data_IF_541033683210
#
_entry.id   IF_541033683210
#
_cell.length_a   1.000
_cell.length_b   1.000
_cell.length_c   1.000
_cell.angle_alpha   90.00
_cell.angle_beta   90.00
_cell.angle_gamma   90.00
#
_symmetry.space_group_name_H-M   'P 1'
#
loop_
_entity.id
_entity.type
_entity.pdbx_description
1 polymer ?
#
# COMPACT_ATOMS: atom_id res chain seq x y z
N UNK A 1 30.00 19.74 -5.57
CA UNK A 1 28.88 18.52 -4.93
C UNK A 1 27.66 19.29 -4.18
N UNK A 2 26.35 19.36 -4.85
CA UNK A 2 25.65 19.80 -3.58
C UNK A 2 25.52 18.81 -2.84
N UNK A 3 25.54 19.46 -1.01
CA UNK A 3 25.70 18.86 -0.14
C UNK A 3 24.59 17.75 0.05
N UNK A 4 23.00 18.06 -0.66
CA UNK A 4 22.04 16.82 -0.35
C UNK A 4 22.34 15.54 -1.22
N UNK A 5 22.98 15.86 -2.64
CA UNK A 5 23.75 15.29 -3.22
C UNK A 5 24.91 14.08 -2.92
N UNK A 6 25.85 14.90 -1.70
CA UNK A 6 27.08 13.99 -1.36
C UNK A 6 26.15 13.10 -0.07
N UNK A 7 25.18 13.56 0.69
CA UNK A 7 24.12 12.72 1.66
C UNK A 7 23.24 11.77 1.14
N UNK A 8 22.80 11.59 -0.35
CA UNK A 8 22.01 10.33 -0.70
C UNK A 8 23.28 9.87 -1.30
N UNK A 9 24.21 10.24 -1.60
CA UNK A 9 25.48 9.27 -2.25
C UNK A 9 26.11 8.26 -0.86
N UNK A 10 25.92 8.97 0.31
CA UNK A 10 26.52 8.29 1.43
C UNK A 10 25.35 7.27 1.96
N UNK A 11 24.59 7.76 2.15
CA UNK A 11 23.33 6.67 2.51
C UNK A 11 23.25 5.83 1.40
N UNK A 12 22.47 5.78 -0.32
CA UNK A 12 22.59 4.77 -1.39
C UNK A 12 23.81 4.21 -1.23
N UNK A 13 25.24 4.57 -0.90
CA UNK A 13 26.44 3.56 -1.06
C UNK A 13 26.07 2.44 0.13
N UNK A 14 25.67 3.29 1.55
CA UNK A 14 25.03 2.05 2.56
C UNK A 14 24.01 1.69 2.62
N UNK A 15 23.08 1.74 2.03
CA UNK A 15 21.65 1.13 1.87
C UNK A 15 21.68 0.19 0.57
N UNK A 16 22.35 0.84 -0.23
CA UNK A 16 21.63 0.62 -1.64
C UNK A 16 20.73 0.86 -1.92
N UNK A 17 19.76 -0.08 -3.22
CA UNK A 17 18.70 0.10 -3.77
C UNK A 17 17.58 -1.10 -2.53
N UNK A 18 17.15 -0.48 -1.77
CA UNK A 18 16.08 -1.52 -0.60
C UNK A 18 14.98 -2.20 -1.12
N UNK A 19 14.15 -1.59 -2.16
CA UNK A 19 13.02 -2.44 -2.43
C UNK A 19 11.87 -1.95 -1.66
N UNK A 20 11.79 -0.85 -1.72
CA UNK A 20 11.36 -0.10 0.02
C UNK A 20 9.76 -0.37 -0.06
N UNK A 21 9.22 -1.08 -0.97
CA UNK A 21 8.21 -1.69 -0.73
C UNK A 21 7.58 -2.88 -0.53
N UNK A 22 7.64 -3.63 0.35
CA UNK A 22 7.48 -5.16 0.23
C UNK A 22 5.92 -5.52 -0.59
N UNK A 23 5.53 -6.68 -0.92
CA UNK A 23 4.42 -6.84 -1.39
C UNK A 23 4.59 -8.74 -1.19
N UNK A 24 3.88 -9.43 -1.65
CA UNK A 24 3.38 -10.96 -1.57
C UNK A 24 3.53 -11.90 -2.53
N UNK A 25 4.09 -12.67 -2.84
CA UNK A 25 4.50 -13.18 -4.04
C UNK A 25 3.71 -14.17 -4.47
N UNK A 26 3.48 -14.81 -5.59
CA UNK A 26 2.98 -15.80 -5.92
C UNK A 26 2.60 -17.36 -5.01
N UNK A 27 1.82 -17.38 -4.47
CA UNK A 27 1.69 -18.85 -3.49
C UNK A 27 2.47 -18.46 -2.16
N UNK A 28 2.40 -17.46 -1.76
CA UNK A 28 2.75 -16.69 -0.68
C UNK A 28 1.63 -16.09 0.33
N UNK A 29 1.89 -15.98 1.86
CA UNK A 29 0.88 -15.06 2.26
C UNK A 29 1.81 -13.84 3.33
N UNK A 30 2.79 -13.58 3.68
CA UNK A 30 3.51 -12.63 4.23
C UNK A 30 4.36 -11.48 3.08
N UNK A 31 3.77 -10.77 2.99
CA UNK A 31 4.91 -9.36 2.49
C UNK A 31 6.18 -9.70 2.32
N UNK A 32 7.43 -9.65 1.30
CA UNK A 32 8.56 -9.81 1.69
C UNK A 32 9.15 -8.74 0.72
N UNK A 33 10.37 -8.15 1.14
CA UNK A 33 10.92 -6.78 0.04
C UNK A 33 11.73 -7.75 -0.89
N UNK A 34 11.17 -7.38 -2.14
CA UNK A 34 12.00 -8.20 -3.31
C UNK A 34 11.75 -6.61 -4.32
N UNK A 35 11.74 -7.31 -5.61
CA UNK A 35 12.06 -6.23 -6.61
C UNK A 35 11.47 -4.49 -6.47
N UNK A 36 12.44 -3.83 -7.14
CA UNK A 36 12.17 -2.44 -6.85
C UNK A 36 10.97 -1.65 -7.35
N UNK A 37 10.38 -2.18 -8.61
CA UNK A 37 8.89 -2.34 -8.78
C UNK A 37 7.64 -3.31 -8.69
N UNK A 38 6.13 -2.71 -8.38
CA UNK A 38 5.02 -3.47 -8.76
C UNK A 38 5.47 -4.18 -10.27
N UNK A 39 5.14 -5.63 -10.53
CA UNK A 39 5.04 -6.50 -11.75
C UNK A 39 3.78 -6.39 -11.96
N UNK A 40 2.56 -6.19 -11.77
CA UNK A 40 1.18 -6.52 -11.56
C UNK A 40 0.34 -5.92 -11.01
N UNK A 41 -0.81 -5.90 -11.36
CA UNK A 41 -1.52 -4.86 -10.89
C UNK A 41 -2.47 -5.47 -9.20
N UNK A 42 -1.48 -6.72 -8.80
CA UNK A 42 -2.10 -6.99 -7.45
C UNK A 42 -1.04 -6.54 -6.98
N UNK A 43 -0.17 -6.35 -7.49
CA UNK A 43 1.27 -5.74 -6.14
C UNK A 43 1.25 -4.43 -6.15
N UNK A 44 1.01 -3.45 -7.46
CA UNK A 44 0.27 -2.13 -6.72
C UNK A 44 -0.87 -2.23 -6.20
N UNK A 45 -1.46 -2.96 -6.05
CA UNK A 45 -2.97 -3.15 -5.17
C UNK A 45 -2.61 -3.32 -3.54
N UNK A 46 -1.83 -4.18 -3.83
CA UNK A 46 -1.07 -4.37 -2.37
C UNK A 46 -0.50 -3.37 -1.70
N UNK A 47 0.34 -2.28 -2.53
CA UNK A 47 1.10 -1.37 -2.19
C UNK A 47 0.07 -0.58 -1.69
N UNK A 48 -0.93 -0.31 -2.79
CA UNK A 48 -2.16 0.69 -2.10
C UNK A 48 -2.46 0.23 -0.66
N UNK A 49 -2.84 -0.63 -0.10
CA UNK A 49 -3.55 -1.21 0.74
C UNK A 49 -2.41 -1.31 2.11
N UNK A 50 -1.41 -1.70 1.86
CA UNK A 50 -0.27 -1.12 2.68
C UNK A 50 -0.32 0.01 3.14
N UNK A 51 -0.13 1.38 2.26
CA UNK A 51 -0.23 2.60 2.57
C UNK A 51 -0.91 3.54 2.96
N UNK A 52 -2.49 2.57 2.92
CA UNK A 52 -3.42 3.35 4.27
C UNK A 52 -3.63 2.30 4.91
N UNK A 53 -2.84 0.91 5.61
CA UNK A 53 -3.02 0.49 6.37
C UNK A 53 -1.73 1.11 7.53
N UNK A 54 -0.98 1.43 7.06
CA UNK A 54 0.18 1.91 7.83
C UNK A 54 -0.04 3.21 8.47
N UNK A 55 -0.70 3.92 8.22
CA UNK A 55 -1.47 5.28 9.13
C UNK A 55 -1.63 4.81 10.35
N UNK A 56 -0.94 5.57 11.32
CA UNK A 56 -1.22 5.13 12.91
C UNK A 56 -0.34 3.95 13.35
N UNK A 57 0.29 3.09 12.48
CA UNK A 57 0.23 1.84 12.77
C UNK A 57 1.79 1.48 12.72
N UNK A 58 2.45 0.61 13.48
CA UNK A 58 3.63 -0.11 12.94
C UNK A 58 3.47 -1.19 11.79
N UNK A 59 4.53 -1.75 11.01
CA UNK A 59 4.71 -2.33 9.76
C UNK A 59 4.76 -3.77 10.09
N UNK A 60 4.92 -4.23 11.28
CA UNK A 60 4.39 -5.39 11.75
C UNK A 60 3.01 -5.64 12.10
N UNK A 61 2.13 -5.02 12.17
CA UNK A 61 0.90 -4.81 12.12
C UNK A 61 0.56 -5.07 10.80
N UNK A 62 0.50 -4.27 10.12
CA UNK A 62 0.21 -3.67 8.36
C UNK A 62 0.08 -5.37 7.84
N UNK A 63 1.33 -5.94 8.07
CA UNK A 63 1.72 -7.55 7.35
C UNK A 63 1.07 -8.37 8.33
N UNK A 64 0.42 -8.69 9.35
CA UNK A 64 -0.62 -9.18 9.85
C UNK A 64 -1.79 -8.91 9.09
N UNK A 65 -2.35 -7.75 8.86
CA UNK A 65 -3.47 -7.59 8.18
C UNK A 65 -3.21 -8.15 6.60
N UNK A 66 -2.22 -7.86 5.95
CA UNK A 66 -1.86 -8.36 4.79
C UNK A 66 -2.02 -9.65 4.45
N UNK A 67 -1.25 -10.56 5.62
CA UNK A 67 -1.36 -11.70 5.61
C UNK A 67 -2.80 -12.02 5.69
N UNK A 68 -3.42 -11.68 6.67
CA UNK A 68 -4.90 -12.34 6.80
C UNK A 68 -6.02 -12.30 5.38
N UNK A 69 -5.76 -10.78 4.45
CA UNK A 69 -6.68 -10.42 3.79
C UNK A 69 -5.61 -11.61 2.29
N UNK A 70 -4.11 -11.76 2.26
CA UNK A 70 -3.86 -13.08 1.32
C UNK A 70 -4.53 -14.18 1.43
N UNK A 71 -4.30 -14.82 3.17
CA UNK A 71 -5.03 -15.84 3.68
C UNK A 71 -6.95 -15.97 3.10
N UNK A 72 -7.40 -15.17 2.86
CA UNK A 72 -8.90 -14.71 2.33
C UNK A 72 -8.63 -14.83 0.71
N UNK A 73 -7.44 -14.49 0.26
CA UNK A 73 -7.18 -14.03 -1.35
C UNK A 73 -8.30 -12.74 -2.02
N UNK A 74 -8.18 -11.50 -0.84
CA UNK A 74 -8.65 -10.41 -0.88
C UNK A 74 -7.76 -9.53 -1.64
N UNK A 75 -6.40 -9.51 -1.72
CA UNK A 75 -5.97 -8.50 -2.01
C UNK A 75 -6.40 -8.47 -4.07
N UNK A 76 -7.35 -8.02 -3.92
CA UNK A 76 -8.30 -7.53 -5.35
C UNK A 76 -9.10 -6.45 -4.92
N UNK A 77 -8.94 -5.32 -6.28
CA UNK A 77 -9.91 -4.48 -5.99
C UNK A 77 -11.57 -4.86 -5.73
N UNK A 78 -12.37 -5.76 -7.03
CA UNK A 78 -13.31 -6.24 -6.89
C UNK A 78 -13.71 -6.42 -5.21
N UNK A 79 -12.90 -7.59 -4.99
CA UNK A 79 -13.10 -8.60 -3.54
C UNK A 79 -13.16 -7.22 -2.21
N UNK A 80 -12.17 -6.27 -2.23
CA UNK A 80 -11.99 -5.48 -1.12
C UNK A 80 -13.70 -4.66 -1.25
N UNK A 81 -13.74 -4.04 -2.39
CA UNK A 81 -14.87 -3.53 -2.74
C UNK A 81 -16.46 -4.19 -2.38
N UNK A 82 -16.06 -5.56 -2.47
CA UNK A 82 -17.23 -6.04 -2.50
C UNK A 82 -18.08 -6.91 -1.02
N UNK A 83 -16.58 -7.29 -0.36
CA UNK A 83 -16.72 -7.95 0.97
C UNK A 83 -17.74 -7.07 1.90
N UNK A 84 -18.31 -7.61 2.71
CA UNK A 84 -18.52 -7.17 4.02
C UNK A 84 -17.87 -6.26 4.91
N UNK A 85 -17.80 -5.45 5.24
CA UNK A 85 -17.32 -3.88 5.78
C UNK A 85 -16.67 -4.73 7.28
N UNK A 86 -17.58 -5.19 7.79
CA UNK A 86 -17.50 -5.75 9.24
C UNK A 86 -16.31 -6.96 9.02
N UNK A 87 -16.20 -8.16 7.67
CA UNK A 87 -15.54 -8.81 7.66
C UNK A 87 -14.08 -7.97 7.09
N UNK A 88 -14.30 -7.30 6.54
CA UNK A 88 -12.94 -6.66 6.18
C UNK A 88 -12.28 -5.78 7.38
N UNK A 89 -12.93 -5.33 8.02
CA UNK A 89 -12.52 -4.73 9.55
C UNK A 89 -11.68 -6.13 10.57
N UNK A 90 -12.45 -6.73 10.85
CA UNK A 90 -12.00 -7.87 11.31
C UNK A 90 -10.79 -8.47 10.99
N UNK A 91 -10.30 -8.51 9.87
CA UNK A 91 -9.06 -9.24 9.06
C UNK A 91 -8.22 -8.08 9.10
N UNK A 92 -8.40 -7.31 9.07
CA UNK A 92 -7.67 -5.69 9.30
C UNK A 92 -7.34 -4.81 10.67
N UNK A 93 -8.01 -5.82 12.01
CA UNK A 93 -8.03 -5.16 13.00
C UNK A 93 -6.58 -5.09 13.55
N UNK A 94 -5.17 -6.47 13.16
CA UNK A 94 -4.21 -5.91 13.79
C UNK A 94 -2.88 -4.37 13.35
N UNK A 95 -3.73 -3.77 12.40
CA UNK A 95 -3.83 -2.34 11.62
C UNK A 95 -4.29 -1.06 12.86
N UNK A 96 -5.25 -1.00 13.74
CA UNK A 96 -5.67 -0.25 14.50
C UNK A 96 -6.55 0.63 13.67
N UNK A 97 -7.58 1.32 14.32
CA UNK A 97 -8.42 2.41 13.45
C UNK A 97 -9.23 1.25 12.26
N UNK A 98 -9.41 -0.10 12.56
CA UNK A 98 -9.58 -0.66 11.82
C UNK A 98 -11.20 -0.59 10.67
N UNK A 99 -12.24 0.37 11.75
CA UNK A 99 -13.53 0.38 10.80
C UNK A 99 -13.21 1.40 9.99
N UNK A 100 -12.86 2.55 10.34
CA UNK A 100 -11.98 3.56 9.47
C UNK A 100 -11.38 3.51 8.28
N UNK A 101 -10.22 2.49 8.43
CA UNK A 101 -9.51 1.93 7.67
C UNK A 101 -10.21 0.61 6.48
N UNK A 102 -11.20 -0.14 7.01
CA UNK A 102 -12.05 -0.96 6.15
C UNK A 102 -13.05 -0.16 5.06
N UNK A 103 -13.13 1.35 5.88
CA UNK A 103 -14.34 2.51 5.01
C UNK A 103 -13.31 2.86 3.77
N UNK A 104 -12.26 2.79 3.90
CA UNK A 104 -11.08 4.04 3.43
C UNK A 104 -10.79 2.83 1.97
N UNK A 105 -10.37 1.67 2.29
CA UNK A 105 -10.09 0.39 1.69
C UNK A 105 -11.29 -0.14 0.69
N UNK A 106 -12.54 -0.06 1.22
CA UNK A 106 -13.88 -0.03 0.26
C UNK A 106 -13.96 1.38 -0.73
N UNK A 107 -13.38 2.63 -0.77
CA UNK A 107 -13.40 3.79 -0.93
C UNK A 107 -12.52 3.88 -2.28
N UNK A 108 -11.14 3.49 -1.80
CA UNK A 108 -10.12 3.45 -2.34
C UNK A 108 -10.42 2.39 -3.70
N UNK A 109 -10.56 1.23 -3.42
CA UNK A 109 -10.76 0.18 -4.02
C UNK A 109 -11.98 1.01 -5.28
N UNK A 110 -13.32 1.42 -4.65
CA UNK A 110 -14.31 1.88 -5.73
C UNK A 110 -13.23 2.94 -6.78
N UNK A 111 -12.67 4.13 -6.71
CA UNK A 111 -11.66 4.83 -7.01
C UNK A 111 -11.05 3.67 -8.12
N UNK A 112 -10.18 3.13 -7.98
CA UNK A 112 -8.87 2.47 -8.89
C UNK A 112 -10.06 1.43 -9.81
N UNK A 113 -11.49 1.36 -9.90
CA UNK A 113 -12.11 0.34 -10.47
C UNK A 113 -12.61 1.30 -12.01
N UNK A 114 -12.42 2.75 -11.81
CA UNK A 114 -12.77 3.55 -12.60
C UNK A 114 -11.29 4.34 -13.28
N UNK A 115 -9.83 4.73 -12.20
CA UNK A 115 -8.79 5.25 -12.11
C UNK A 115 -8.32 4.21 -12.45
N UNK A 116 -7.21 3.40 -13.69
CA UNK A 116 -5.99 2.94 -13.56
C UNK A 116 -4.43 3.28 -13.20
N UNK A 117 -4.41 5.13 -13.35
CA UNK A 117 -3.51 5.59 -13.16
C UNK A 117 -3.53 7.08 -12.70
N UNK A 118 -3.40 7.30 -11.26
CA UNK A 118 -4.34 8.41 -10.71
C UNK A 118 -2.78 9.49 -10.49
N UNK A 119 -3.90 10.79 -11.02
CA UNK A 119 -2.85 12.14 -10.42
C UNK A 119 -2.88 12.21 -8.84
N UNK A 120 -1.63 12.69 -8.61
CA UNK A 120 -1.88 13.03 -6.85
C UNK A 120 -3.44 14.03 -6.45
N UNK A 121 -3.63 14.78 -7.72
CA UNK A 121 -4.87 15.88 -7.21
C UNK A 121 -5.98 14.67 -6.95
N UNK A 122 -6.47 13.73 -7.83
CA UNK A 122 -7.66 12.74 -7.87
C UNK A 122 -7.60 12.10 -6.47
N UNK A 123 -5.81 11.86 -6.09
CA UNK A 123 -6.07 10.57 -4.83
C UNK A 123 -6.11 11.75 -3.19
N UNK A 124 -5.32 13.05 -3.56
CA UNK A 124 -6.31 13.97 -2.16
C UNK A 124 -7.44 13.69 -2.61
N UNK A 125 -8.65 13.70 -3.34
CA UNK A 125 -10.00 14.03 -3.12
C UNK A 125 -10.49 12.82 -2.63
N UNK A 126 -9.67 11.78 -2.73
CA UNK A 126 -10.28 10.66 -1.79
C UNK A 126 -10.09 10.87 -0.31
N UNK A 127 -11.26 10.68 0.17
CA UNK A 127 -11.40 10.72 1.64
C UNK A 127 -10.79 9.67 2.31
N UNK A 128 -9.94 10.36 3.24
CA UNK A 128 -9.08 9.82 4.07
C UNK A 128 -7.60 9.12 2.91
N UNK A 129 -7.35 10.07 2.23
CA UNK A 129 -6.00 9.89 1.50
C UNK A 129 -5.14 11.06 1.95
N UNK A 130 -4.16 11.59 2.89
CA UNK A 130 -3.83 12.51 2.93
C UNK A 130 -2.56 12.29 2.24
N UNK A 131 -1.75 13.83 1.95
CA UNK A 131 -0.63 13.70 1.17
C UNK A 131 0.46 12.70 1.57
N UNK A 132 1.05 12.34 2.28
CA UNK A 132 1.91 11.37 2.87
C UNK A 132 1.45 9.80 2.03
N UNK A 133 0.22 9.63 2.09
CA UNK A 133 -0.42 7.96 1.52
C UNK A 133 -0.13 8.46 -0.42
N UNK A 134 -1.06 9.44 -0.50
CA UNK A 134 -1.23 10.41 -2.16
C UNK A 134 0.54 9.75 -2.48
N UNK A 135 1.21 10.21 -2.08
CA UNK A 135 2.85 10.37 -2.25
C UNK A 135 3.21 8.76 -2.18
N UNK A 136 2.76 8.20 -1.65
CA UNK A 136 3.47 6.43 -1.50
C UNK A 136 3.07 6.09 -2.33
N UNK A 137 1.66 5.75 -2.24
CA UNK A 137 0.98 5.54 -3.61
C UNK A 137 1.62 6.08 -5.12
N UNK A 138 2.26 7.19 -5.14
CA UNK A 138 2.57 7.15 -6.43
C UNK A 138 3.71 6.87 -6.81
N UNK A 139 4.77 7.18 -5.85
CA UNK A 139 6.43 6.28 -5.83
C UNK A 139 6.01 4.93 -5.84
N UNK A 140 5.84 4.19 -4.96
CA UNK A 140 5.84 3.05 -4.94
C UNK A 140 5.03 2.21 -5.65
N UNK A 141 3.45 2.32 -6.16
CA UNK A 141 2.27 1.55 -6.89
C UNK A 141 2.66 2.09 -8.33
N UNK A 142 3.24 3.46 -8.48
CA UNK A 142 3.06 3.82 -9.75
C UNK A 142 4.39 3.85 -10.45
N UNK A 143 5.32 4.02 -9.82
CA UNK A 143 6.60 4.46 -9.70
C UNK A 143 7.18 5.79 -10.65
N UNK A 144 5.91 7.01 -10.09
CA UNK A 144 5.47 8.72 -10.58
C UNK A 144 6.60 9.05 -9.32
N UNK A 145 7.78 9.97 -9.22
CA UNK A 145 8.18 10.54 -8.33
C UNK A 145 7.90 11.94 -8.11
#
# INVERSE_FOLDING_TARGET
>A
MNQIKKIYSILFKEFGQQGWWPTTLKNELHPKHHDIAPKNDKERFEIIIGAILTQNTSWKNVEKAIFNLNKEKLIDIKKIKNINQKKLASLIRPSGYYNQKAERLKIIADFFLKNKTPTRQELLAVKGIGPETADSILLYAFQKP
#
